data_IF_222325302647
#
_entry.id   IF_222325302647
#
_cell.length_a   1.000
_cell.length_b   1.000
_cell.length_c   1.000
_cell.angle_alpha   90.00
_cell.angle_beta   90.00
_cell.angle_gamma   90.00
#
_symmetry.space_group_name_H-M   'P 1'
#
loop_
_entity.id
_entity.type
_entity.pdbx_description
1 polymer ?
#
# COMPACT_ATOMS: atom_id res chain seq x y z
N UNK A 1 4.09 13.76 -17.73
CA UNK A 1 4.51 11.97 -17.88
C UNK A 1 3.88 11.43 -16.70
N UNK A 2 2.88 10.24 -17.21
CA UNK A 2 2.10 9.73 -15.85
C UNK A 2 3.30 8.33 -16.02
N UNK A 3 3.83 8.08 -14.76
CA UNK A 3 4.74 7.16 -14.12
C UNK A 3 4.16 5.98 -13.75
N UNK A 4 4.58 4.74 -14.71
CA UNK A 4 3.55 3.48 -13.93
C UNK A 4 3.70 3.16 -12.69
N UNK A 5 4.76 3.69 -11.73
CA UNK A 5 4.64 3.30 -10.49
C UNK A 5 3.42 4.06 -9.45
N UNK A 6 3.24 5.53 -10.05
CA UNK A 6 2.21 6.51 -9.48
C UNK A 6 0.79 5.34 -9.72
N UNK A 7 0.43 4.71 -11.05
CA UNK A 7 -0.74 3.89 -11.50
C UNK A 7 -0.49 3.17 -9.96
N UNK A 8 0.38 2.19 -9.43
CA UNK A 8 -0.45 1.37 -8.88
C UNK A 8 0.06 1.89 -7.32
N UNK A 9 0.98 2.51 -6.83
CA UNK A 9 0.44 3.30 -5.82
C UNK A 9 -0.86 4.11 -5.43
N UNK A 10 -1.59 4.62 -6.84
CA UNK A 10 -2.98 5.18 -6.57
C UNK A 10 -3.54 3.89 -6.55
N UNK A 11 -3.93 2.90 -7.40
CA UNK A 11 -4.29 1.68 -7.56
C UNK A 11 -4.13 0.90 -5.47
N UNK A 12 -3.35 0.75 -5.49
CA UNK A 12 -3.34 0.76 -3.98
C UNK A 12 -3.74 1.50 -3.14
N UNK A 13 -3.61 2.70 -3.25
CA UNK A 13 -4.04 3.66 -1.98
C UNK A 13 -5.74 3.22 -2.25
N UNK A 14 -6.68 3.80 -3.25
CA UNK A 14 -7.93 3.35 -3.61
C UNK A 14 -8.69 1.59 -2.60
N UNK A 15 -7.77 0.89 -3.18
CA UNK A 15 -8.36 -0.59 -2.40
C UNK A 15 -8.11 -0.32 -1.00
N UNK A 16 -7.46 0.58 0.00
CA UNK A 16 -7.54 0.88 1.41
C UNK A 16 -8.31 1.57 1.88
N UNK A 17 -8.78 2.70 0.79
CA UNK A 17 -9.99 3.43 1.03
C UNK A 17 -11.06 2.64 1.20
N UNK A 18 -11.34 1.65 0.05
CA UNK A 18 -12.24 1.02 -0.48
C UNK A 18 -12.61 0.09 0.88
N UNK A 19 -11.58 -0.39 1.27
CA UNK A 19 -11.71 -1.47 2.95
C UNK A 19 -12.31 -0.43 3.87
N UNK A 20 -11.64 0.65 4.21
CA UNK A 20 -12.04 1.60 5.47
C UNK A 20 -13.86 1.85 5.21
N UNK A 21 -14.41 2.26 3.60
CA UNK A 21 -15.49 2.40 3.72
C UNK A 21 -16.11 1.34 4.19
N UNK A 22 -15.97 -0.27 3.47
CA UNK A 22 -16.45 -1.16 3.83
C UNK A 22 -16.96 -1.36 5.74
N UNK A 23 -15.85 -1.40 6.07
CA UNK A 23 -15.57 -1.12 7.55
C UNK A 23 -16.72 -0.77 8.11
N UNK A 24 -17.01 0.69 7.95
CA UNK A 24 -17.72 1.85 8.51
C UNK A 24 -19.26 1.51 8.02
N UNK A 25 -19.29 0.78 6.78
CA UNK A 25 -20.78 0.76 6.70
C UNK A 25 -20.96 -0.77 6.82
N UNK A 26 -20.89 -1.96 7.47
CA UNK A 26 -21.44 -2.86 7.96
C UNK A 26 -21.25 -2.56 9.80
N UNK A 27 -20.54 -1.53 10.04
CA UNK A 27 -20.72 -1.01 11.88
C UNK A 27 -20.28 -2.57 12.64
N UNK A 28 -18.92 -2.80 12.04
CA UNK A 28 -18.00 -4.04 12.76
C UNK A 28 -18.05 -3.36 14.47
N UNK A 29 -18.87 -3.52 15.61
CA UNK A 29 -18.02 -4.09 17.11
C UNK A 29 -17.17 -4.37 17.46
N UNK A 30 -16.12 -4.87 16.47
CA UNK A 30 -14.68 -4.80 17.35
C UNK A 30 -13.67 -4.29 17.49
N UNK A 31 -13.54 -4.38 18.51
CA UNK A 31 -11.80 -3.44 18.77
C UNK A 31 -10.61 -3.75 17.30
N UNK A 32 -10.70 -4.68 16.68
CA UNK A 32 -9.98 -5.50 15.55
C UNK A 32 -9.89 -4.57 13.86
N UNK A 33 -10.98 -4.16 14.05
CA UNK A 33 -12.29 -3.29 12.93
C UNK A 33 -11.94 -2.41 12.92
N UNK A 34 -11.65 -1.68 14.31
CA UNK A 34 -11.75 -0.20 15.01
C UNK A 34 -10.30 -0.07 14.57
N UNK A 35 -9.22 -0.52 14.87
CA UNK A 35 -7.82 -0.56 14.20
C UNK A 35 -7.44 -0.73 13.00
N UNK A 36 -7.86 -1.76 11.85
CA UNK A 36 -7.67 -2.40 10.47
C UNK A 36 -8.67 -0.84 9.92
N UNK A 37 -9.34 0.24 10.14
CA UNK A 37 -9.95 1.14 9.89
C UNK A 37 -9.22 2.00 9.90
N UNK A 38 -8.38 2.20 11.42
CA UNK A 38 -7.18 3.44 10.96
C UNK A 38 -6.20 3.43 10.52
N UNK A 39 -5.64 2.19 9.82
CA UNK A 39 -4.84 1.59 9.21
C UNK A 39 -4.68 2.01 7.84
N UNK A 40 -5.81 1.36 7.39
CA UNK A 40 -6.60 1.60 6.03
C UNK A 40 -6.18 2.66 5.68
N UNK A 41 -6.99 3.64 6.43
CA UNK A 41 -7.13 5.32 6.47
C UNK A 41 -5.63 5.77 6.24
N UNK A 42 -4.66 5.14 7.28
CA UNK A 42 -3.52 5.88 7.46
C UNK A 42 -2.33 5.50 6.07
N UNK A 43 -2.77 3.97 5.41
CA UNK A 43 -2.32 3.19 4.45
C UNK A 43 -2.45 3.96 3.37
N UNK A 44 -3.93 4.19 2.93
CA UNK A 44 -4.49 5.50 1.61
C UNK A 44 -3.80 6.36 1.63
N UNK A 45 -4.19 7.22 2.60
CA UNK A 45 -3.54 8.80 2.97
C UNK A 45 -1.66 8.69 2.23
N UNK A 46 -0.79 7.64 3.33
CA UNK A 46 0.34 7.42 3.06
C UNK A 46 0.79 7.35 1.57
N UNK A 47 -0.10 6.16 1.06
CA UNK A 47 0.10 5.63 -0.41
C UNK A 47 0.14 6.94 -1.67
N UNK A 48 -0.69 7.96 -1.31
CA UNK A 48 -1.18 9.09 -2.23
C UNK A 48 0.09 10.30 -1.76
N UNK A 49 0.30 10.34 -0.52
CA UNK A 49 1.77 10.76 -0.12
C UNK A 49 3.12 10.75 -0.81
N UNK A 50 3.18 9.05 -1.14
CA UNK A 50 4.25 8.80 -2.03
C UNK A 50 4.38 8.93 -3.64
N UNK A 51 3.10 9.12 -3.82
CA UNK A 51 2.96 10.04 -5.19
C UNK A 51 3.64 11.12 -5.48
N UNK A 52 3.58 11.94 -4.72
CA UNK A 52 4.34 13.38 -4.91
C UNK A 52 5.80 13.58 -4.79
N UNK A 53 6.16 12.27 -3.77
CA UNK A 53 7.58 12.39 -3.35
C UNK A 53 8.23 11.67 -4.80
N UNK A 54 7.54 12.14 -6.27
CA UNK A 54 8.68 11.67 -7.43
C UNK A 54 9.77 11.66 -7.53
N UNK A 55 9.79 13.09 -6.91
CA UNK A 55 11.37 14.23 -6.92
C UNK A 55 12.37 13.26 -6.15
N UNK A 56 11.98 12.49 -5.42
CA UNK A 56 12.98 11.69 -4.59
C UNK A 56 13.04 10.57 -4.26
N UNK A 57 13.73 10.06 -5.85
CA UNK A 57 12.68 8.31 -5.76
C UNK A 57 13.89 7.46 -5.08
N UNK A 58 15.32 8.14 -4.42
CA UNK A 58 15.53 7.02 -3.18
C UNK A 58 14.93 7.17 -2.16
N UNK A 59 14.31 8.23 -2.01
CA UNK A 59 13.73 8.58 -0.48
C UNK A 59 12.12 7.78 -0.94
N UNK A 60 11.54 7.81 -1.71
CA UNK A 60 10.18 6.93 -2.09
C UNK A 60 10.39 5.16 -2.04
N UNK A 61 11.93 5.15 -2.31
CA UNK A 61 12.02 3.70 -2.17
C UNK A 61 12.13 3.10 -1.17
N UNK A 62 12.98 3.82 0.12
CA UNK A 62 13.47 3.13 1.22
C UNK A 62 11.73 3.34 2.24
N UNK A 63 10.62 4.68 2.09
CA UNK A 63 9.98 4.68 2.74
C UNK A 63 8.91 3.32 2.07
N UNK A 64 8.79 3.12 0.67
CA UNK A 64 8.05 1.73 0.63
C UNK A 64 8.53 0.41 1.31
N UNK A 65 9.44 0.35 0.99
CA UNK A 65 10.01 -0.95 1.69
C UNK A 65 9.91 -1.46 3.23
N UNK A 66 10.03 -0.02 3.80
CA UNK A 66 9.42 0.20 4.98
C UNK A 66 7.69 -0.36 5.30
N UNK A 67 7.43 0.38 4.60
CA UNK A 67 5.59 0.20 4.24
C UNK A 67 5.43 -1.44 3.92
N UNK A 68 5.86 -1.66 3.08
CA UNK A 68 5.89 -3.23 2.81
C UNK A 68 6.01 -4.12 3.75
N UNK A 69 7.22 -4.30 4.57
CA UNK A 69 7.41 -4.86 5.93
C UNK A 69 6.61 -4.62 6.46
N UNK A 70 6.05 -3.17 7.21
CA UNK A 70 4.76 -3.24 8.43
C UNK A 70 3.35 -3.73 7.70
N UNK A 71 3.08 -3.21 6.51
CA UNK A 71 2.07 -3.68 5.68
C UNK A 71 2.05 -5.06 5.89
N UNK A 72 3.02 -5.64 5.48
CA UNK A 72 2.74 -7.68 5.35
C UNK A 72 2.93 -8.07 7.02
N UNK A 73 3.12 -7.79 7.96
CA UNK A 73 2.89 -7.85 9.15
C UNK A 73 1.74 -7.48 9.92
N UNK A 74 1.73 -6.22 9.07
CA UNK A 74 -0.36 -6.25 10.09
C UNK A 74 -1.03 -7.11 9.11
N UNK A 75 -0.63 -7.50 7.76
CA UNK A 75 -1.73 -8.47 7.03
C UNK A 75 -1.60 -9.54 7.59
N UNK A 76 -0.71 -10.18 8.23
CA UNK A 76 -0.72 -11.84 9.47
C UNK A 76 -1.36 -11.23 10.35
N UNK A 77 -1.33 -10.47 11.73
CA UNK A 77 -2.41 -9.84 12.29
C UNK A 77 -3.33 -10.26 12.06
N UNK A 78 -4.00 -9.46 10.62
CA UNK A 78 -5.35 -9.45 10.57
C UNK A 78 -5.73 -11.04 10.58
N UNK A 79 -5.34 -11.67 9.50
CA UNK A 79 -5.59 -13.02 8.80
C UNK A 79 -5.43 -14.29 10.07
N UNK A 80 -4.80 -13.81 11.18
CA UNK A 80 -5.06 -14.68 12.96
C UNK A 80 -6.10 -14.14 13.41
N UNK A 81 -6.18 -12.87 14.11
CA UNK A 81 -6.98 -12.52 14.77
C UNK A 81 -8.22 -12.04 14.38
N UNK A 82 -8.89 -12.59 13.08
CA UNK A 82 -10.09 -11.86 12.59
C UNK A 82 -11.27 -12.86 12.46
N UNK A 83 -12.37 -12.22 13.14
CA UNK A 83 -13.57 -13.50 13.12
C UNK A 83 -13.95 -14.32 11.52
N UNK A 84 -14.35 -15.32 11.65
CA UNK A 84 -14.10 -15.83 10.36
C UNK A 84 -15.40 -15.45 9.45
N UNK A 85 -16.49 -14.87 9.38
CA UNK A 85 -17.71 -14.51 9.09
C UNK A 85 -17.63 -13.42 7.58
N UNK A 86 -16.39 -12.59 7.88
CA UNK A 86 -16.43 -11.15 7.24
C UNK A 86 -15.17 -11.03 6.74
N UNK A 87 -13.86 -11.96 7.15
CA UNK A 87 -12.76 -12.07 6.81
C UNK A 87 -11.94 -12.44 5.25
N UNK A 88 -12.72 -13.21 4.65
CA UNK A 88 -12.67 -13.16 3.30
C UNK A 88 -11.90 -12.02 2.35
N UNK A 89 -13.10 -11.25 2.54
CA UNK A 89 -13.07 -9.76 1.59
C UNK A 89 -11.65 -8.69 1.95
N UNK A 90 -11.57 -8.51 3.82
CA UNK A 90 -10.41 -7.91 4.02
C UNK A 90 -9.08 -8.69 4.05
N UNK A 91 -9.20 -10.19 4.08
CA UNK A 91 -7.96 -10.45 3.42
C UNK A 91 -8.01 -10.47 2.43
N UNK A 92 -8.18 -10.99 1.29
CA UNK A 92 -8.30 -10.58 -0.41
C UNK A 92 -8.12 -9.32 -0.41
N UNK A 93 -8.57 -7.80 0.20
CA UNK A 93 -8.22 -6.61 -0.16
C UNK A 93 -6.61 -6.81 0.38
N UNK A 94 -6.34 -6.85 1.18
CA UNK A 94 -4.80 -6.80 1.90
C UNK A 94 -4.01 -7.59 0.83
N UNK A 95 -4.12 -8.30 0.74
CA UNK A 95 -3.12 -9.60 -0.52
C UNK A 95 -3.25 -8.48 -1.56
N UNK A 96 -4.28 -7.84 -2.33
CA UNK A 96 -4.41 -7.02 -3.80
C UNK A 96 -3.72 -5.97 -3.66
N UNK A 97 -3.64 -5.16 -2.52
CA UNK A 97 -2.88 -3.71 -1.83
C UNK A 97 -1.43 -4.42 -1.63
N UNK A 98 -1.69 -5.66 -1.24
CA UNK A 98 0.31 -5.73 -0.83
C UNK A 98 0.89 -5.65 -2.64
N UNK A 99 -0.10 -6.88 -3.66
CA UNK A 99 0.65 -6.95 -4.55
C UNK A 99 1.17 -5.88 -5.56
N UNK A 100 -0.17 -5.17 -5.67
CA UNK A 100 -0.02 -3.59 -6.32
C UNK A 100 1.25 -2.31 -5.30
N UNK A 101 1.01 -2.51 -4.57
CA UNK A 101 2.45 -2.38 -3.22
C UNK A 101 3.96 -2.62 -3.81
N UNK A 102 4.35 -3.97 -3.92
CA UNK A 102 5.04 -4.78 -4.34
C UNK A 102 5.33 -4.49 -5.77
N UNK A 103 4.54 -4.47 -6.73
CA UNK A 103 4.88 -3.87 -8.11
C UNK A 103 5.03 -2.46 -8.52
N UNK A 104 4.87 -1.58 -7.51
CA UNK A 104 4.83 -0.10 -7.28
C UNK A 104 6.80 -0.27 -6.96
N UNK A 105 6.99 -0.89 -5.95
CA UNK A 105 8.38 -1.10 -5.57
C UNK A 105 9.44 -1.59 -6.23
N UNK A 106 8.82 -2.23 -7.79
CA UNK A 106 9.90 -3.03 -8.31
C UNK A 106 9.90 -1.65 -9.72
N UNK A 107 8.66 -1.40 -9.84
CA UNK A 107 9.01 -0.19 -10.95
C UNK A 107 9.61 1.30 -10.29
N UNK A 108 9.73 1.70 -9.51
CA UNK A 108 10.66 2.31 -8.87
C UNK A 108 12.04 2.57 -8.59
N UNK A 109 12.34 0.91 -8.25
CA UNK A 109 13.77 0.40 -8.77
C UNK A 109 14.44 0.60 -10.19
N UNK A 110 13.77 0.00 -10.83
CA UNK A 110 13.56 0.39 -12.20
C UNK A 110 13.52 1.89 -12.92
N UNK A 111 13.00 2.26 -12.53
CA UNK A 111 13.27 4.23 -12.66
C UNK A 111 14.16 4.56 -12.00
N UNK A 112 14.88 3.98 -10.97
CA UNK A 112 15.88 4.85 -10.26
C UNK A 112 17.45 3.72 -11.18
N UNK A 113 17.52 2.73 -11.66
CA UNK A 113 18.37 2.43 -12.44
C UNK A 113 18.37 3.12 -13.71
N UNK A 114 17.15 3.46 -14.58
CA UNK A 114 17.47 3.96 -15.79
C UNK A 114 18.11 5.10 -15.49
N UNK A 115 17.48 6.03 -14.27
CA UNK A 115 18.70 7.75 -14.38
C UNK A 115 19.97 7.37 -13.93
N UNK A 116 20.19 5.96 -13.46
CA UNK A 116 22.23 5.60 -12.73
C UNK A 116 22.52 5.63 -14.43
N UNK A 117 21.62 4.55 -15.19
CA UNK A 117 22.46 4.14 -16.62
C UNK A 117 22.71 5.49 -17.37
N UNK A 118 21.45 6.25 -17.02
CA UNK A 118 22.13 7.86 -18.12
C UNK A 118 23.42 8.56 -17.74
N UNK A 119 22.85 8.44 -16.29
CA UNK A 119 24.32 9.49 -15.79
C UNK A 119 25.20 8.62 -16.09
N UNK A 120 25.71 7.34 -16.31
CA UNK A 120 27.25 6.57 -16.37
C UNK A 120 27.29 6.65 -17.78
N UNK A 121 26.33 6.98 -19.20
CA UNK A 121 26.74 7.29 -20.13
C UNK A 121 27.04 8.93 -20.07
N UNK A 122 27.11 9.77 -20.09
CA UNK A 122 27.69 11.19 -19.78
C UNK A 122 28.35 11.19 -19.20
#
# INVERSE_FOLDING_TARGET
>A
MFRVQSLYLLISSVINFVLMVFINYYDFQDNLMDIYRVVAAGSGIFLLFLIFLYKNKNLQLKMMKIFNVVYVIFGFYIAFFIDLDYSSFFVFGLLSACIFCSLATKYIKKDIELINSADRLR
#
